data_IF_322389158403
#
_entry.id   IF_322389158403
#
_cell.length_a   1.000
_cell.length_b   1.000
_cell.length_c   1.000
_cell.angle_alpha   90.00
_cell.angle_beta   90.00
_cell.angle_gamma   90.00
#
_symmetry.space_group_name_H-M   'P 1'
#
loop_
_entity.id
_entity.type
_entity.pdbx_description
1 polymer ?
#
# COMPACT_ATOMS: atom_id res chain seq x y z
N UNK A 1 2.55 -5.53 7.51
CA UNK A 1 2.15 -4.91 6.44
C UNK A 1 1.47 -3.60 7.10
N UNK A 2 1.97 -2.10 5.86
CA UNK A 2 1.29 -0.86 6.34
C UNK A 2 1.14 -0.06 5.74
N UNK A 3 0.75 1.18 5.43
CA UNK A 3 0.95 2.48 4.69
C UNK A 3 2.24 3.23 5.48
N UNK A 4 3.57 2.50 5.01
CA UNK A 4 4.97 3.25 6.11
C UNK A 4 4.89 4.76 5.29
N UNK A 5 5.14 5.43 6.17
CA UNK A 5 5.77 5.26 7.56
C UNK A 5 5.44 4.81 8.40
N UNK A 6 3.91 4.60 8.67
CA UNK A 6 3.00 4.25 9.47
C UNK A 6 3.24 2.59 10.31
N UNK A 7 3.37 2.52 11.37
CA UNK A 7 3.06 1.32 11.77
C UNK A 7 4.41 0.52 11.18
N UNK A 8 5.44 0.56 11.40
CA UNK A 8 6.63 -0.18 11.04
C UNK A 8 6.98 -1.66 11.88
N UNK A 9 7.16 -2.84 11.36
CA UNK A 9 7.61 -3.85 12.38
C UNK A 9 6.21 -4.93 12.52
N UNK A 10 5.91 -5.61 13.29
CA UNK A 10 5.33 -6.44 13.75
C UNK A 10 3.68 -6.21 13.94
N UNK A 11 2.67 -6.48 13.79
CA UNK A 11 1.29 -6.93 14.48
C UNK A 11 0.86 -5.53 13.70
N UNK A 12 0.86 -5.17 12.58
CA UNK A 12 0.67 -3.91 11.92
C UNK A 12 -1.08 -3.32 11.80
N UNK A 13 -1.36 -4.84 11.93
CA UNK A 13 -3.19 -5.06 11.89
C UNK A 13 -3.38 -4.67 13.13
N UNK A 14 -3.34 -5.08 13.98
CA UNK A 14 -4.12 -5.26 15.49
C UNK A 14 -3.21 -3.33 16.13
N UNK A 15 -2.06 -2.71 15.32
CA UNK A 15 -1.91 -1.49 16.10
C UNK A 15 -2.71 -0.53 14.97
N UNK A 16 -2.74 -1.00 13.96
CA UNK A 16 -3.88 -0.19 12.95
C UNK A 16 -5.16 -0.25 13.66
N UNK A 17 -5.54 -1.16 14.24
CA UNK A 17 -7.10 -1.04 14.66
C UNK A 17 -7.40 -0.64 15.92
N UNK A 18 -6.39 -1.03 16.96
CA UNK A 18 -6.25 -0.08 18.35
C UNK A 18 -5.98 1.45 17.74
N UNK A 19 -5.64 2.03 17.18
CA UNK A 19 -5.07 3.39 16.72
C UNK A 19 -6.20 3.98 16.50
N UNK A 20 -7.31 3.33 15.52
CA UNK A 20 -8.57 4.14 15.37
C UNK A 20 -8.77 4.97 13.96
N UNK A 21 -7.28 4.03 12.78
CA UNK A 21 -7.34 5.05 11.45
C UNK A 21 -8.23 4.47 10.58
N UNK A 22 -8.98 4.94 9.87
CA UNK A 22 -9.76 4.84 8.66
C UNK A 22 -9.64 4.17 7.66
N UNK A 23 -8.09 4.43 7.39
CA UNK A 23 -7.07 3.60 6.32
C UNK A 23 -5.90 2.87 6.44
N UNK A 24 -6.06 1.72 5.91
CA UNK A 24 -4.69 1.00 6.38
C UNK A 24 -4.00 0.38 4.85
N UNK A 25 -3.09 -0.57 4.99
CA UNK A 25 -2.79 -1.09 3.57
C UNK A 25 -1.27 -1.95 3.33
N UNK A 26 -0.80 -1.89 2.14
CA UNK A 26 0.53 -2.51 2.14
C UNK A 26 1.46 -1.22 1.65
N UNK A 27 2.51 -1.46 1.28
CA UNK A 27 3.92 -0.80 0.71
C UNK A 27 5.31 -1.70 0.61
N UNK A 28 5.19 -1.71 -0.93
CA UNK A 28 6.22 -1.98 -1.59
C UNK A 28 7.64 -0.90 -1.20
N UNK A 29 8.62 -1.21 -0.94
CA UNK A 29 9.71 -0.97 -1.08
C UNK A 29 11.07 -1.06 -1.09
N UNK A 30 12.04 -0.68 -1.35
CA UNK A 30 13.44 -1.45 -1.31
C UNK A 30 13.98 -1.22 0.14
N UNK A 31 14.68 -2.45 0.30
CA UNK A 31 15.27 -2.43 1.58
C UNK A 31 16.57 -2.08 2.18
N UNK A 32 16.70 -1.60 3.55
CA UNK A 32 17.55 -0.91 3.88
C UNK A 32 17.92 -1.16 4.90
N UNK A 33 19.22 -0.67 5.62
CA UNK A 33 19.89 -1.33 7.01
C UNK A 33 18.43 -0.47 8.31
N UNK A 34 17.81 0.21 7.73
CA UNK A 34 16.60 0.39 8.70
C UNK A 34 15.22 0.07 8.29
N UNK A 35 14.92 -0.83 9.65
CA UNK A 35 13.82 -1.78 9.45
C UNK A 35 12.40 -0.60 8.86
N UNK A 36 11.69 -0.95 7.46
CA UNK A 36 10.53 -0.56 6.82
C UNK A 36 10.80 0.60 6.21
N UNK A 37 12.12 1.21 6.24
CA UNK A 37 12.46 2.77 6.36
C UNK A 37 13.10 2.88 4.51
N UNK A 38 13.19 1.80 3.78
CA UNK A 38 14.07 2.19 2.38
C UNK A 38 13.01 2.94 1.43
N UNK A 39 13.27 3.58 0.28
CA UNK A 39 12.66 4.14 -0.54
C UNK A 39 11.46 3.49 -0.92
N UNK A 40 10.51 3.95 -0.82
CA UNK A 40 8.85 3.64 -1.28
C UNK A 40 8.72 3.41 -2.48
N UNK A 41 8.13 2.31 -3.20
CA UNK A 41 7.74 2.52 -4.65
C UNK A 41 6.38 2.49 -5.12
N UNK A 42 5.18 1.59 -4.18
CA UNK A 42 4.38 1.31 -4.64
C UNK A 42 3.59 1.11 -3.18
N UNK A 43 2.39 1.98 -3.09
CA UNK A 43 1.58 1.39 -2.18
C UNK A 43 -0.01 1.50 -2.33
N UNK A 44 -0.70 0.56 -1.51
CA UNK A 44 -2.01 -0.46 -1.96
C UNK A 44 -2.55 0.15 -0.76
N UNK A 45 -3.79 1.10 -0.64
CA UNK A 45 -4.59 1.58 0.74
C UNK A 45 -5.89 0.69 0.73
N UNK A 46 -6.31 0.18 1.88
CA UNK A 46 -7.89 -0.74 1.76
C UNK A 46 -8.65 0.53 3.12
N UNK A 47 -9.63 0.44 3.21
CA UNK A 47 -10.52 0.83 4.43
C UNK A 47 -10.61 0.28 5.55
N UNK A 48 -10.47 0.80 6.77
CA UNK A 48 -10.74 0.03 8.14
C UNK A 48 -12.02 -0.08 8.52
N UNK A 49 -13.11 -0.97 8.60
CA UNK A 49 -14.27 -0.81 8.59
C UNK A 49 -14.45 -0.60 9.73
N UNK A 50 -15.27 -0.70 10.66
CA UNK A 50 -16.22 -0.50 11.89
C UNK A 50 -15.72 -2.04 12.63
N UNK A 51 -16.38 -2.81 12.13
CA UNK A 51 -16.32 -4.39 12.66
C UNK A 51 -15.34 -5.13 12.28
N UNK A 52 -14.28 -4.39 12.09
CA UNK A 52 -12.78 -5.23 11.38
C UNK A 52 -12.28 -5.81 12.69
N UNK A 53 -11.82 -7.38 12.30
CA UNK A 53 -10.86 -8.04 13.37
C UNK A 53 -9.46 -7.71 12.32
N UNK A 54 -8.56 -8.35 13.13
CA UNK A 54 -6.71 -8.05 12.76
C UNK A 54 -6.94 -9.00 11.35
N UNK A 55 -7.62 -10.18 11.26
CA UNK A 55 -8.25 -11.17 10.28
C UNK A 55 -8.64 -10.85 8.81
N UNK A 56 -9.74 -10.06 9.72
CA UNK A 56 -10.55 -9.68 8.26
C UNK A 56 -9.87 -8.65 7.52
N UNK A 57 -8.96 -7.77 7.93
CA UNK A 57 -8.71 -6.77 7.53
C UNK A 57 -7.00 -6.68 6.77
N UNK A 58 -6.35 -8.21 7.15
CA UNK A 58 -5.63 -8.77 6.93
C UNK A 58 -5.99 -9.30 5.44
N UNK A 59 -6.65 -9.97 5.44
CA UNK A 59 -7.79 -10.46 3.98
C UNK A 59 -7.72 -9.71 2.73
N UNK A 60 -8.33 -8.43 3.59
CA UNK A 60 -8.70 -7.72 2.67
C UNK A 60 -7.30 -6.63 1.94
N UNK A 61 -6.33 -6.81 2.87
CA UNK A 61 -4.87 -6.02 2.52
C UNK A 61 -3.92 -7.12 1.33
N UNK A 62 -3.86 -8.19 1.78
CA UNK A 62 -4.01 -9.50 1.01
C UNK A 62 -4.20 -9.33 -0.56
N UNK A 63 -5.21 -8.91 -0.41
CA UNK A 63 -5.88 -8.74 -2.17
C UNK A 63 -4.92 -7.82 -3.13
N UNK A 64 -5.14 -6.70 -1.94
CA UNK A 64 -4.47 -5.53 -2.86
C UNK A 64 -2.93 -5.80 -2.73
N UNK A 65 -2.23 -6.28 -2.14
CA UNK A 65 -0.57 -6.88 -2.09
C UNK A 65 -0.31 -7.45 -2.83
N UNK A 66 -1.03 -8.78 -3.39
CA UNK A 66 -1.09 -9.99 -4.53
C UNK A 66 -0.81 -8.59 -6.15
N UNK A 67 -1.00 -7.52 -5.92
CA UNK A 67 -1.90 -6.71 -7.17
C UNK A 67 -0.58 -6.11 -7.29
N UNK A 68 -0.44 -5.08 -6.14
CA UNK A 68 0.89 -4.38 -5.90
C UNK A 68 2.16 -4.87 -6.15
N UNK A 69 2.33 -5.66 -5.44
CA UNK A 69 3.23 -6.63 -5.18
C UNK A 69 3.79 -6.83 -7.08
N UNK A 70 2.77 -7.63 -7.35
CA UNK A 70 3.01 -7.81 -9.34
C UNK A 70 3.24 -7.21 -10.01
N UNK A 71 2.81 -5.95 -10.09
CA UNK A 71 2.95 -5.10 -10.39
C UNK A 71 3.92 -4.04 -10.24
N UNK A 72 4.71 -4.20 -8.89
CA UNK A 72 6.33 -3.61 -8.84
C UNK A 72 7.12 -4.55 -9.62
N UNK A 73 7.19 -5.33 -9.23
CA UNK A 73 8.54 -6.87 -10.12
C UNK A 73 8.10 -6.11 -11.29
N UNK A 74 7.15 -6.61 -12.45
CA UNK A 74 6.83 -5.98 -13.25
C UNK A 74 7.48 -4.78 -13.83
N UNK A 75 7.17 -3.74 -13.15
CA UNK A 75 8.15 -2.40 -13.39
C UNK A 75 10.10 -2.23 -13.31
N UNK A 76 10.09 -3.17 -12.28
CA UNK A 76 10.91 -3.59 -11.99
C UNK A 76 12.13 -4.23 -12.91
N UNK A 77 11.12 -5.54 -14.04
CA UNK A 77 11.72 -6.05 -14.88
C UNK A 77 11.95 -5.36 -16.05
N UNK A 78 11.34 -4.54 -16.46
CA UNK A 78 11.23 -3.23 -17.60
C UNK A 78 12.00 -2.41 -17.37
N UNK A 79 12.81 -2.75 -16.17
CA UNK A 79 13.75 -1.35 -15.92
C UNK A 79 13.18 -0.07 -15.56
N UNK A 80 11.89 0.24 -15.60
CA UNK A 80 11.47 1.60 -15.33
C UNK A 80 11.62 1.92 -13.69
N UNK A 81 12.08 1.36 -13.31
CA UNK A 81 12.10 2.07 -11.66
C UNK A 81 13.31 2.78 -11.12
N UNK A 82 13.83 3.84 -10.94
CA UNK A 82 14.74 4.66 -10.80
C UNK A 82 14.83 5.75 -9.98
N UNK A 83 15.59 5.41 -8.83
CA UNK A 83 15.72 6.60 -7.77
C UNK A 83 16.79 8.27 -8.11
N UNK A 84 16.41 9.07 -7.55
CA UNK A 84 16.95 10.12 -7.69
C UNK A 84 17.92 10.43 -7.05
N UNK A 85 18.70 11.20 -6.74
CA UNK A 85 19.32 11.95 -6.01
C UNK A 85 18.97 12.21 -4.49
N UNK A 86 18.06 12.35 -4.10
CA UNK A 86 17.29 12.43 -2.53
C UNK A 86 16.88 11.06 -2.55
N UNK A 87 16.81 9.69 -2.87
CA UNK A 87 16.32 8.04 -2.70
C UNK A 87 15.10 8.05 -3.15
N UNK A 88 14.37 9.19 -4.01
CA UNK A 88 12.65 9.38 -4.15
C UNK A 88 12.96 7.99 -5.50
N UNK A 89 11.74 7.31 -5.28
CA UNK A 89 11.49 6.13 -6.47
C UNK A 89 10.61 7.34 -7.94
N UNK A 90 10.79 6.91 -8.65
CA UNK A 90 10.43 7.50 -9.71
C UNK A 90 10.05 6.14 -10.50
N UNK A 91 9.15 5.69 -11.26
CA UNK A 91 8.57 4.33 -12.08
C UNK A 91 7.83 5.57 -13.37
N UNK A 92 9.19 5.49 -14.57
CA UNK A 92 8.76 5.74 -16.12
C UNK A 92 7.63 5.68 -16.72
N UNK A 93 6.82 6.13 -17.27
CA UNK A 93 5.53 5.92 -18.07
C UNK A 93 4.75 5.62 -17.04
N UNK A 94 4.66 5.91 -15.63
CA UNK A 94 3.29 5.07 -14.61
C UNK A 94 2.31 6.49 -14.46
N UNK A 95 1.84 6.97 -14.13
CA UNK A 95 0.82 8.29 -13.81
C UNK A 95 0.32 8.07 -12.64
N UNK A 96 0.23 6.76 -11.88
CA UNK A 96 -0.13 6.42 -9.96
C UNK A 96 0.86 5.27 -10.16
N UNK A 97 1.04 5.49 -8.58
CA UNK A 97 1.95 4.58 -8.01
C UNK A 97 1.20 4.24 -6.46
N UNK A 98 -0.03 4.79 -6.53
CA UNK A 98 -1.21 4.52 -5.18
C UNK A 98 -2.30 3.50 -5.83
N UNK A 99 -2.53 2.29 -5.25
CA UNK A 99 -3.26 1.60 -4.79
C UNK A 99 -4.45 2.08 -4.36
N UNK A 100 -5.92 1.78 -4.47
CA UNK A 100 -6.78 2.14 -3.43
C UNK A 100 -7.78 1.45 -3.91
N UNK A 101 -8.78 0.60 -2.55
CA UNK A 101 -9.57 0.06 -2.43
C UNK A 101 -10.56 0.77 -2.08
N UNK A 102 -12.21 1.12 -2.66
CA UNK A 102 -13.04 1.68 -2.15
C UNK A 102 -13.55 1.43 -1.43
N UNK A 103 -14.54 2.29 -0.40
CA UNK A 103 -14.98 2.17 1.03
C UNK A 103 -16.14 1.41 0.31
N UNK A 104 -16.67 0.07 0.51
CA UNK A 104 -18.21 -0.59 0.51
C UNK A 104 -19.20 0.87 0.11
N UNK A 105 -19.88 0.98 -0.38
CA UNK A 105 -21.17 2.12 -0.52
C UNK A 105 -20.88 3.50 -0.40
N UNK A 106 -19.76 4.14 -0.72
CA UNK A 106 -19.45 5.26 -0.40
C UNK A 106 -19.92 6.55 -1.83
N UNK A 107 -21.08 7.51 -1.53
CA UNK A 107 -21.98 7.92 -2.32
C UNK A 107 -21.04 8.70 -3.12
N UNK A 108 -19.66 9.08 -2.69
CA UNK A 108 -18.75 9.99 -3.23
C UNK A 108 -18.57 9.08 -4.64
N UNK A 109 -18.08 8.14 -4.24
CA UNK A 109 -17.15 7.54 -5.17
C UNK A 109 -18.12 6.72 -6.38
N UNK A 110 -18.70 7.28 -7.06
CA UNK A 110 -19.45 6.71 -8.30
C UNK A 110 -18.20 5.97 -9.26
N UNK A 111 -17.99 4.62 -9.27
CA UNK A 111 -17.69 4.13 -10.05
C UNK A 111 -17.80 4.59 -11.83
N UNK A 112 -17.30 5.77 -12.19
CA UNK A 112 -17.71 5.98 -13.82
C UNK A 112 -16.73 4.91 -14.15
N UNK A 113 -17.55 3.71 -14.44
CA UNK A 113 -16.75 2.81 -15.44
C UNK A 113 -16.32 3.54 -17.05
N UNK A 114 -15.27 3.95 -17.53
CA UNK A 114 -14.54 3.97 -18.41
C UNK A 114 -14.31 2.47 -19.40
#
# INVERSE_FOLDING_TARGET
>A
PSLLPAFPGLHTHEQALATGVQWHGCTVHFVTPVLDHGPIVAQGAVPVLADDTPDTLAERILGVEHHLYAQVVRWLAEGRVSLDAMQRVHVHGVASRSFAVAPPESPWITTSKN
#
